data_IF_451967336557
#
_entry.id   IF_451967336557
#
_cell.length_a   1.000
_cell.length_b   1.000
_cell.length_c   1.000
_cell.angle_alpha   90.00
_cell.angle_beta   90.00
_cell.angle_gamma   90.00
#
_symmetry.space_group_name_H-M   'P 1'
#
loop_
_entity.id
_entity.type
_entity.pdbx_description
1 polymer ?
#
# COMPACT_ATOMS: atom_id res chain seq x y z
N UNK A 1 66.80 21.70 72.98
CA UNK A 1 66.24 21.29 71.68
C UNK A 1 65.58 20.57 71.21
N UNK A 2 64.26 20.89 70.98
CA UNK A 2 63.59 19.94 70.26
C UNK A 2 63.26 20.29 68.74
N UNK A 3 63.32 19.19 67.83
CA UNK A 3 63.15 19.58 66.85
C UNK A 3 61.35 18.87 66.89
N UNK A 4 60.48 19.79 66.12
CA UNK A 4 59.33 20.11 65.25
C UNK A 4 59.25 19.45 64.15
N UNK A 5 58.77 17.98 64.01
CA UNK A 5 58.47 17.22 62.07
C UNK A 5 57.29 17.84 61.53
N UNK A 6 57.32 18.82 60.20
CA UNK A 6 55.71 19.04 60.01
C UNK A 6 55.76 18.01 59.18
N UNK A 7 54.43 17.43 59.43
CA UNK A 7 53.63 16.64 58.41
C UNK A 7 53.05 16.77 57.39
N UNK A 8 53.14 16.97 56.11
CA UNK A 8 52.36 18.26 55.13
C UNK A 8 51.64 16.50 54.68
N UNK A 9 50.32 16.64 54.58
CA UNK A 9 49.30 16.05 53.98
C UNK A 9 49.00 16.09 52.40
N UNK A 10 49.12 15.64 51.60
CA UNK A 10 48.85 15.42 50.30
C UNK A 10 47.35 15.38 50.11
N UNK A 11 46.65 15.89 50.06
CA UNK A 11 45.07 15.46 49.43
C UNK A 11 44.94 15.42 47.66
N UNK A 12 45.06 14.43 47.74
CA UNK A 12 44.76 13.98 45.84
C UNK A 12 43.51 14.31 45.37
N UNK A 13 43.32 15.26 44.55
CA UNK A 13 41.58 15.25 44.00
C UNK A 13 41.47 14.76 42.55
N UNK A 14 40.30 13.48 43.25
CA UNK A 14 40.50 13.04 41.95
C UNK A 14 39.39 13.34 41.05
N UNK A 15 39.65 14.10 39.86
CA UNK A 15 38.96 14.93 39.17
C UNK A 15 38.30 13.76 37.96
N UNK A 16 36.99 13.78 38.61
CA UNK A 16 36.12 12.51 37.90
C UNK A 16 35.87 13.05 36.02
N UNK A 17 36.49 12.55 34.83
CA UNK A 17 35.65 12.81 33.91
C UNK A 17 34.47 12.24 33.86
N UNK A 18 33.65 13.16 33.62
CA UNK A 18 31.92 12.69 33.85
C UNK A 18 31.98 12.60 31.96
N UNK A 19 31.79 11.98 31.58
CA UNK A 19 31.93 11.39 29.94
C UNK A 19 30.56 12.34 29.55
N UNK A 20 30.31 12.87 28.22
CA UNK A 20 29.37 13.35 28.11
C UNK A 20 28.05 12.56 27.72
N UNK A 21 26.84 12.00 28.15
CA UNK A 21 25.81 11.16 27.70
C UNK A 21 25.63 11.46 26.35
N UNK A 22 25.78 11.08 25.60
CA UNK A 22 25.59 11.26 24.07
C UNK A 22 23.99 11.59 24.21
N UNK A 23 23.37 12.56 23.68
CA UNK A 23 21.81 12.54 23.36
C UNK A 23 21.13 11.64 22.72
N UNK A 24 20.25 10.51 22.72
CA UNK A 24 20.11 10.33 21.30
C UNK A 24 19.54 10.64 20.31
N UNK A 25 20.56 11.09 19.15
CA UNK A 25 19.87 11.36 17.79
C UNK A 25 18.61 10.36 17.54
N UNK A 26 17.94 11.12 17.55
CA UNK A 26 16.52 11.09 16.84
C UNK A 26 16.99 10.58 15.73
N UNK A 27 17.27 9.37 15.31
CA UNK A 27 16.83 9.43 13.59
C UNK A 27 15.81 9.20 13.15
N UNK A 28 16.01 10.18 12.36
CA UNK A 28 14.13 10.68 11.42
C UNK A 28 13.68 9.43 11.00
N UNK A 29 12.48 9.19 10.28
CA UNK A 29 11.62 7.95 10.66
C UNK A 29 11.88 7.87 9.01
N UNK A 30 12.11 6.46 8.61
CA UNK A 30 12.00 5.98 7.21
C UNK A 30 10.69 6.24 6.47
N UNK A 31 10.67 7.10 5.50
CA UNK A 31 9.92 7.34 4.64
C UNK A 31 9.46 6.56 3.61
N UNK A 32 8.19 5.79 3.74
CA UNK A 32 8.00 4.66 2.88
C UNK A 32 6.23 5.19 2.34
N UNK A 33 6.11 5.20 1.01
CA UNK A 33 4.82 5.85 0.40
C UNK A 33 4.46 4.35 0.10
N UNK A 34 3.82 4.12 -0.15
CA UNK A 34 2.64 2.53 -0.25
C UNK A 34 0.96 2.84 -0.81
N UNK A 35 0.90 1.86 -1.79
CA UNK A 35 -0.30 1.46 -2.69
C UNK A 35 -1.48 1.53 -0.67
N UNK A 36 -3.08 1.81 -1.27
CA UNK A 36 -3.45 2.06 -0.10
C UNK A 36 -4.47 0.86 0.03
N UNK A 37 -3.97 -0.09 -0.76
CA UNK A 37 -4.49 -2.03 -0.21
C UNK A 37 -3.32 -2.53 0.46
N UNK A 38 -2.13 -1.82 0.50
CA UNK A 38 -1.36 -2.34 1.87
C UNK A 38 -1.34 -1.83 3.04
N UNK A 39 -2.26 -0.83 3.34
CA UNK A 39 -2.18 -0.08 4.63
C UNK A 39 -2.27 -1.16 5.62
N UNK A 40 -3.03 -1.89 5.94
CA UNK A 40 -3.25 -2.79 6.96
C UNK A 40 -1.43 -3.74 7.13
N UNK A 41 -1.77 -4.25 6.11
CA UNK A 41 -0.38 -5.37 5.63
C UNK A 41 0.68 -4.61 6.18
N UNK A 42 1.10 -3.50 5.15
CA UNK A 42 2.24 -2.79 5.69
C UNK A 42 2.19 -1.94 7.39
N UNK A 43 1.36 -1.50 7.83
CA UNK A 43 1.37 -1.07 9.11
C UNK A 43 1.50 -2.38 10.10
N UNK A 44 1.31 -3.56 9.92
CA UNK A 44 1.78 -4.22 10.87
C UNK A 44 2.81 -5.14 10.49
N UNK A 45 3.75 -5.44 10.02
CA UNK A 45 4.78 -5.55 8.72
C UNK A 45 6.13 -4.22 9.75
N UNK A 46 5.51 -2.79 9.41
CA UNK A 46 6.23 -1.87 9.90
C UNK A 46 6.27 -1.82 11.24
N UNK A 47 5.48 -2.01 12.08
CA UNK A 47 5.49 -2.42 13.71
C UNK A 47 6.40 -3.58 13.99
N UNK A 48 6.40 -4.58 13.44
CA UNK A 48 7.14 -5.58 13.27
C UNK A 48 8.49 -5.13 13.33
N UNK A 49 8.95 -4.66 11.80
CA UNK A 49 9.88 -4.21 11.77
C UNK A 49 11.15 -3.21 12.30
N UNK A 50 10.25 -2.39 13.41
CA UNK A 50 10.18 -1.35 14.28
C UNK A 50 10.82 -1.91 15.41
N UNK A 51 10.07 -2.85 15.78
CA UNK A 51 10.31 -3.24 17.73
C UNK A 51 11.83 -4.42 17.45
N UNK A 52 11.70 -5.30 15.90
CA UNK A 52 13.19 -5.35 16.01
C UNK A 52 14.53 -4.72 15.74
N UNK A 53 14.27 -3.42 14.95
CA UNK A 53 15.66 -2.75 14.44
C UNK A 53 15.44 -1.42 15.79
N UNK A 54 14.46 -0.75 16.02
CA UNK A 54 14.38 0.28 16.56
C UNK A 54 13.92 1.36 15.77
N UNK A 55 14.67 1.08 14.49
CA UNK A 55 14.15 2.28 13.23
C UNK A 55 12.60 2.56 12.89
N UNK A 56 12.13 4.19 13.34
CA UNK A 56 10.90 3.93 12.68
C UNK A 56 10.53 4.28 11.56
N UNK A 57 9.46 4.13 10.76
CA UNK A 57 8.82 4.15 9.70
C UNK A 57 7.64 5.02 9.62
N UNK A 58 7.76 5.88 8.62
CA UNK A 58 6.20 6.73 8.59
C UNK A 58 5.85 6.12 7.32
N UNK A 59 4.95 5.92 7.34
CA UNK A 59 3.50 5.20 6.07
C UNK A 59 2.86 6.03 6.08
N UNK A 60 2.90 6.64 4.49
CA UNK A 60 1.99 7.37 3.78
C UNK A 60 1.39 6.50 2.75
N UNK A 61 0.07 6.56 2.95
CA UNK A 61 -0.63 5.42 2.28
C UNK A 61 -2.02 6.37 0.99
N UNK A 62 -1.82 5.66 -0.03
CA UNK A 62 -3.05 6.61 -1.37
C UNK A 62 -2.79 5.64 -2.23
N UNK A 63 -3.60 6.28 -3.49
CA UNK A 63 -3.29 5.97 -4.96
C UNK A 63 -2.03 5.94 -5.65
N UNK A 64 -1.61 4.64 -6.22
CA UNK A 64 0.31 5.05 -6.71
C UNK A 64 0.51 5.61 -7.90
N UNK A 65 -0.34 6.05 -8.41
CA UNK A 65 -0.28 7.37 -9.51
C UNK A 65 0.32 8.71 -8.84
N UNK A 66 -0.82 8.87 -7.83
CA UNK A 66 -0.64 10.33 -6.91
C UNK A 66 0.40 10.37 -6.30
N UNK A 67 0.51 9.27 -5.33
CA UNK A 67 1.68 8.90 -4.63
C UNK A 67 3.32 9.36 -5.51
N UNK A 68 3.56 8.68 -6.69
CA UNK A 68 4.29 8.78 -7.30
C UNK A 68 4.73 10.16 -8.10
N UNK A 69 3.53 10.82 -8.30
CA UNK A 69 3.11 12.19 -8.67
C UNK A 69 3.75 13.46 -7.67
N UNK A 70 3.47 12.96 -6.45
CA UNK A 70 4.09 13.52 -5.21
C UNK A 70 5.79 13.52 -5.04
N UNK A 71 6.39 11.92 -5.22
CA UNK A 71 7.76 11.75 -5.15
C UNK A 71 8.40 12.26 -6.50
N UNK A 72 7.78 12.49 -7.65
CA UNK A 72 8.64 13.03 -9.08
C UNK A 72 8.51 14.85 -8.16
N UNK A 73 7.50 15.29 -7.88
CA UNK A 73 7.40 16.46 -7.20
C UNK A 73 8.26 17.14 -6.02
N UNK A 74 9.32 15.93 -5.44
CA UNK A 74 10.36 16.07 -4.70
C UNK A 74 9.96 15.88 -3.01
N UNK A 75 8.87 15.25 -3.19
CA UNK A 75 9.12 14.61 -1.64
C UNK A 75 9.77 13.59 -0.99
N UNK A 76 9.75 13.39 -0.07
CA UNK A 76 10.90 12.62 0.58
C UNK A 76 10.85 11.48 0.79
N UNK A 77 10.08 10.30 0.14
CA UNK A 77 10.21 9.03 0.34
C UNK A 77 11.14 8.42 0.03
N UNK A 78 11.67 7.59 0.77
CA UNK A 78 12.79 6.95 0.43
C UNK A 78 12.73 5.38 0.11
N UNK A 79 11.29 4.90 0.13
CA UNK A 79 10.67 3.74 -0.18
C UNK A 79 9.65 3.72 -1.22
N UNK A 80 8.84 2.95 -2.13
CA UNK A 80 8.03 2.90 -3.01
C UNK A 80 7.29 2.12 -3.03
N UNK A 81 6.02 1.33 -2.40
CA UNK A 81 5.46 0.47 -2.44
C UNK A 81 4.03 0.47 -3.54
N UNK A 82 4.45 0.05 -4.89
CA UNK A 82 3.28 0.18 -5.70
C UNK A 82 2.92 -0.77 -6.05
N UNK A 83 0.81 -1.11 -6.38
CA UNK A 83 -0.11 -1.72 -6.24
C UNK A 83 0.25 -2.17 -8.28
N UNK A 84 1.39 -1.79 -8.70
CA UNK A 84 1.30 -2.20 -9.82
C UNK A 84 2.82 -2.17 -10.47
N UNK A 85 3.34 -2.96 -11.23
CA UNK A 85 5.28 -2.35 -11.57
C UNK A 85 5.39 -1.15 -12.47
N UNK A 86 4.32 -0.23 -13.07
CA UNK A 86 4.69 0.47 -14.21
C UNK A 86 5.23 2.04 -13.34
N UNK A 87 4.30 2.90 -12.13
CA UNK A 87 4.80 3.37 -11.50
C UNK A 87 6.07 3.76 -10.87
N UNK A 88 6.83 2.51 -10.48
CA UNK A 88 8.15 2.09 -9.88
C UNK A 88 9.11 2.09 -10.56
N UNK A 89 9.13 1.24 -12.01
CA UNK A 89 9.59 1.44 -13.34
C UNK A 89 10.05 2.75 -13.73
N UNK A 90 8.72 3.56 -14.09
CA UNK A 90 8.91 5.34 -14.34
C UNK A 90 9.90 5.88 -13.19
N UNK A 91 9.61 5.54 -12.28
CA UNK A 91 11.02 6.41 -11.40
C UNK A 91 12.57 6.04 -11.30
N UNK A 92 12.58 4.56 -11.59
CA UNK A 92 13.67 3.61 -11.53
C UNK A 92 14.13 4.56 -12.94
N UNK A 93 13.28 4.47 -13.89
CA UNK A 93 13.59 5.21 -15.67
C UNK A 93 14.46 6.63 -15.75
N UNK A 94 13.70 7.28 -14.83
CA UNK A 94 14.12 8.70 -14.52
C UNK A 94 15.40 9.04 -13.44
N UNK A 95 15.71 7.96 -13.29
CA UNK A 95 17.45 7.74 -12.44
C UNK A 95 17.64 7.61 -11.09
N UNK A 96 16.38 8.24 -10.70
CA UNK A 96 16.54 8.66 -8.92
C UNK A 96 16.05 7.18 -8.09
N UNK A 97 15.98 6.18 -8.64
CA UNK A 97 15.50 5.17 -8.29
C UNK A 97 16.17 3.58 -8.47
N UNK A 98 15.84 2.69 -7.67
CA UNK A 98 16.56 1.56 -7.58
C UNK A 98 16.18 1.08 -9.15
N UNK A 99 16.12 -0.06 -10.02
CA UNK A 99 14.86 -1.25 -10.42
C UNK A 99 14.15 -2.03 -9.47
N UNK A 100 12.98 -1.52 -9.94
CA UNK A 100 12.06 -2.38 -8.76
C UNK A 100 12.04 -3.96 -9.21
N UNK A 101 11.39 -4.68 -7.89
CA UNK A 101 10.97 -5.73 -7.77
C UNK A 101 9.74 -6.18 -7.56
N UNK A 102 9.04 -7.47 -8.06
CA UNK A 102 7.59 -7.79 -7.76
C UNK A 102 7.98 -8.58 -6.35
N UNK A 103 7.20 -7.68 -5.55
CA UNK A 103 6.96 -8.43 -3.74
C UNK A 103 5.92 -8.97 -3.46
N UNK A 104 4.77 -9.37 -3.97
CA UNK A 104 3.38 -9.42 -3.63
C UNK A 104 2.46 -9.81 -5.27
N UNK A 105 1.30 -10.53 -5.25
CA UNK A 105 1.07 -10.65 -6.10
C UNK A 105 -1.07 -9.95 -5.65
N UNK A 106 -2.05 -9.74 -6.21
CA UNK A 106 -3.26 -9.60 -5.68
C UNK A 106 -3.75 -10.17 -7.17
N UNK A 107 -5.31 -9.80 -7.42
CA UNK A 107 -6.45 -10.33 -8.03
C UNK A 107 -7.76 -9.36 -7.96
N UNK A 108 -8.26 -9.41 -9.47
CA UNK A 108 -9.43 -8.68 -9.11
C UNK A 108 -10.62 -9.17 -8.40
N UNK A 109 -11.68 -8.51 -7.60
CA UNK A 109 -12.80 -9.10 -7.32
C UNK A 109 -13.93 -8.20 -7.27
N UNK A 110 -15.48 -9.04 -7.51
CA UNK A 110 -16.00 -7.55 -7.33
C UNK A 110 -16.81 -7.57 -6.19
N UNK A 111 -16.58 -6.50 -5.54
CA UNK A 111 -17.51 -6.25 -4.37
C UNK A 111 -18.68 -5.63 -4.65
N UNK A 112 -20.14 -6.25 -3.80
CA UNK A 112 -21.36 -6.31 -4.31
C UNK A 112 -22.55 -5.91 -3.25
N UNK A 113 -23.35 -5.54 -3.65
CA UNK A 113 -24.21 -4.68 -2.76
C UNK A 113 -25.25 -6.60 -2.38
N UNK A 114 -26.08 -6.80 -1.13
CA UNK A 114 -26.30 -7.61 -0.75
C UNK A 114 -28.13 -7.96 -1.95
N UNK A 115 -28.28 -7.01 -2.36
CA UNK A 115 -29.72 -7.40 -3.41
C UNK A 115 -29.17 -8.00 -4.70
N UNK A 116 -27.40 -7.61 -4.98
CA UNK A 116 -27.03 -7.85 -6.20
C UNK A 116 -26.99 -9.14 -5.88
N UNK A 117 -27.55 -9.99 -6.76
CA UNK A 117 -27.63 -11.66 -7.16
C UNK A 117 -26.04 -11.94 -8.03
N UNK A 118 -24.99 -11.47 -8.15
CA UNK A 118 -24.02 -12.15 -9.25
C UNK A 118 -23.29 -13.25 -8.59
N UNK A 119 -23.22 -13.99 -9.46
CA UNK A 119 -21.54 -15.39 -9.07
C UNK A 119 -20.57 -14.61 -9.84
N UNK A 120 -19.59 -15.82 -10.07
CA UNK A 120 -18.71 -15.67 -10.95
C UNK A 120 -18.94 -15.77 -12.63
N UNK A 121 -20.09 -17.00 -12.79
CA UNK A 121 -20.62 -17.26 -14.44
C UNK A 121 -21.29 -15.97 -14.42
N UNK A 122 -21.92 -15.34 -13.56
CA UNK A 122 -23.24 -14.15 -13.97
C UNK A 122 -22.36 -12.36 -13.70
N UNK A 123 -21.35 -12.73 -13.60
CA UNK A 123 -20.87 -11.44 -13.20
C UNK A 123 -20.58 -10.57 -14.28
N UNK A 124 -20.14 -10.47 -14.95
CA UNK A 124 -20.11 -10.45 -16.77
C UNK A 124 -21.46 -9.37 -17.42
N UNK A 125 -22.31 -10.44 -17.13
CA UNK A 125 -23.95 -9.91 -17.25
C UNK A 125 -24.42 -8.66 -16.60
N UNK A 126 -24.62 -9.15 -15.08
CA UNK A 126 -24.31 -8.11 -14.06
C UNK A 126 -24.16 -6.82 -14.11
N UNK A 127 -22.48 -7.29 -14.94
CA UNK A 127 -22.27 -5.43 -14.96
C UNK A 127 -22.39 -4.76 -16.29
N UNK A 128 -23.03 -5.66 -16.82
CA UNK A 128 -23.03 -5.12 -18.73
C UNK A 128 -24.73 -4.68 -18.11
N UNK A 129 -25.74 -5.10 -17.35
CA UNK A 129 -26.80 -4.33 -16.95
C UNK A 129 -27.16 -2.93 -16.63
N UNK A 130 -27.69 -2.26 -17.86
CA UNK A 130 -28.11 -1.01 -17.27
C UNK A 130 -28.10 -0.16 -16.10
N UNK A 131 -29.16 -0.82 -15.20
CA UNK A 131 -29.49 -0.89 -14.02
C UNK A 131 -28.58 -1.21 -12.71
N UNK A 132 -27.63 -1.64 -13.23
CA UNK A 132 -26.65 -1.70 -12.16
C UNK A 132 -25.74 -0.23 -12.08
N UNK A 133 -25.06 0.04 -10.97
CA UNK A 133 -24.08 1.38 -10.95
C UNK A 133 -23.05 0.21 -11.21
N UNK A 134 -21.95 0.32 -11.88
CA UNK A 134 -20.71 -0.31 -11.83
C UNK A 134 -19.53 0.99 -10.93
N UNK A 135 -18.68 0.70 -10.08
CA UNK A 135 -17.62 1.58 -9.24
C UNK A 135 -16.38 0.82 -9.86
N UNK A 136 -15.68 1.77 -10.01
CA UNK A 136 -14.12 1.24 -10.31
C UNK A 136 -13.16 2.39 -9.07
N UNK A 137 -12.10 2.29 -9.03
CA UNK A 137 -10.63 3.16 -8.51
C UNK A 137 -10.60 4.27 -10.30
N UNK A 138 -9.95 4.96 -10.13
CA UNK A 138 -10.01 5.80 -11.30
C UNK A 138 -8.54 5.69 -12.04
N UNK A 139 -8.42 5.40 -13.16
CA UNK A 139 -7.52 4.47 -14.43
C UNK A 139 -6.45 5.82 -13.95
N UNK A 140 -5.10 5.42 -14.09
CA UNK A 140 -3.73 6.44 -14.34
C UNK A 140 -3.32 6.60 -12.94
N UNK A 141 -4.10 6.87 -12.05
CA UNK A 141 -3.96 7.71 -10.89
C UNK A 141 -4.14 6.93 -9.47
N UNK A 142 -4.86 5.42 -10.17
CA UNK A 142 -5.11 4.14 -8.90
C UNK A 142 -4.94 2.85 -10.01
N UNK A 143 -3.69 1.94 -9.69
CA UNK A 143 -3.72 0.91 -10.44
C UNK A 143 -5.06 -0.11 -10.54
N UNK A 144 -5.58 -0.12 -9.77
CA UNK A 144 -7.32 -0.93 -9.59
C UNK A 144 -8.32 -0.15 -10.77
N UNK A 145 -8.02 0.83 -11.22
CA UNK A 145 -8.77 1.37 -12.11
C UNK A 145 -7.92 1.10 -13.41
N UNK A 146 -6.61 0.91 -13.61
CA UNK A 146 -6.32 0.30 -14.67
C UNK A 146 -6.35 -1.19 -14.95
N UNK A 147 -6.24 -2.23 -13.68
CA UNK A 147 -6.91 -3.32 -13.88
C UNK A 147 -7.99 -3.28 -14.55
N UNK A 148 -9.22 -2.75 -13.86
CA UNK A 148 -10.28 -2.77 -13.87
C UNK A 148 -10.75 -2.58 -15.65
N UNK A 149 -10.10 -1.41 -16.35
CA UNK A 149 -9.79 -1.27 -17.58
C UNK A 149 -9.34 -2.76 -18.66
N UNK A 150 -8.24 -3.08 -17.74
CA UNK A 150 -7.89 -4.35 -18.48
C UNK A 150 -9.01 -5.89 -18.42
N UNK A 151 -9.68 -5.62 -17.50
CA UNK A 151 -10.81 -6.82 -17.66
C UNK A 151 -11.77 -6.31 -18.46
N UNK A 152 -12.07 -4.86 -18.57
CA UNK A 152 -12.63 -4.59 -19.69
C UNK A 152 -12.60 -4.87 -21.00
N UNK A 153 -11.08 -5.17 -21.32
CA UNK A 153 -10.71 -5.47 -22.51
C UNK A 153 -11.23 -7.02 -23.03
N UNK A 154 -10.46 -7.50 -21.94
CA UNK A 154 -11.05 -9.32 -21.74
C UNK A 154 -12.68 -9.43 -21.72
N UNK A 155 -13.37 -8.67 -21.42
CA UNK A 155 -14.47 -8.62 -21.60
C UNK A 155 -15.08 -8.57 -22.73
N UNK A 156 -14.19 -7.71 -23.46
CA UNK A 156 -14.67 -8.02 -25.25
C UNK A 156 -14.57 -8.43 -25.82
N UNK A 157 -13.11 -9.50 -25.38
CA UNK A 157 -12.98 -10.88 -26.20
C UNK A 157 -13.99 -11.68 -26.04
N UNK A 158 -14.90 -11.97 -24.45
CA UNK A 158 -15.92 -12.86 -24.69
C UNK A 158 -17.18 -12.46 -24.78
N UNK A 159 -17.87 -11.32 -24.82
CA UNK A 159 -18.59 -10.83 -25.72
C UNK A 159 -18.19 -9.15 -26.21
N UNK A 160 -18.55 -9.07 -27.33
CA UNK A 160 -18.21 -8.56 -28.39
C UNK A 160 -18.96 -7.25 -27.91
N UNK A 161 -18.73 -5.51 -27.62
CA UNK A 161 -19.16 -4.19 -27.27
C UNK A 161 -19.13 -4.27 -25.81
N UNK A 162 -18.94 -5.67 -24.88
CA UNK A 162 -18.80 -5.21 -23.53
C UNK A 162 -17.37 -4.11 -23.35
N UNK A 163 -16.24 -4.11 -23.78
CA UNK A 163 -15.97 -3.09 -23.54
C UNK A 163 -16.26 -1.30 -23.57
N UNK A 164 -17.09 -1.36 -24.47
CA UNK A 164 -17.54 0.00 -24.65
C UNK A 164 -19.13 0.22 -23.85
N UNK A 165 -19.63 -0.93 -23.61
CA UNK A 165 -20.55 -0.45 -22.32
C UNK A 165 -19.78 -0.70 -21.21
N UNK A 166 -19.32 -1.29 -20.77
CA UNK A 166 -18.73 -1.10 -19.23
C UNK A 166 -18.03 0.19 -19.24
N UNK A 167 -17.12 1.04 -20.07
CA UNK A 167 -16.46 1.78 -19.98
C UNK A 167 -17.24 3.36 -20.23
N UNK A 168 -18.23 3.13 -20.91
CA UNK A 168 -19.39 4.23 -20.89
C UNK A 168 -19.97 4.37 -19.30
N UNK A 169 -20.16 3.13 -18.58
CA UNK A 169 -21.13 3.18 -17.19
C UNK A 169 -20.30 3.18 -16.27
N UNK A 170 -18.77 3.22 -16.22
CA UNK A 170 -18.31 2.97 -15.36
C UNK A 170 -17.79 4.15 -14.13
N UNK A 171 -17.95 4.09 -12.65
CA UNK A 171 -18.27 5.47 -12.25
C UNK A 171 -16.82 5.50 -12.04
N UNK A 172 -16.08 6.51 -11.65
CA UNK A 172 -14.41 6.42 -10.72
C UNK A 172 -14.32 7.13 -9.61
N UNK A 173 -15.08 6.38 -8.81
CA UNK A 173 -15.34 6.55 -7.17
C UNK A 173 -14.50 7.14 -6.38
N UNK A 174 -13.36 5.81 -6.85
CA UNK A 174 -12.24 6.46 -5.39
C UNK A 174 -10.49 6.33 -6.41
N UNK A 175 -9.51 6.87 -5.56
CA UNK A 175 -8.09 6.85 -6.37
C UNK A 175 -7.77 7.95 -7.01
N UNK A 176 -8.81 8.51 -7.71
CA UNK A 176 -8.87 10.35 -8.32
C UNK A 176 -8.22 10.79 -6.72
N UNK A 177 -7.72 12.03 -8.04
CA UNK A 177 -7.07 13.20 -7.40
C UNK A 177 -8.41 13.77 -6.49
N UNK A 178 -9.71 14.17 -6.89
CA UNK A 178 -10.91 14.53 -6.79
C UNK A 178 -11.69 13.62 -5.63
N UNK A 179 -11.08 12.61 -5.76
CA UNK A 179 -11.69 11.42 -4.62
C UNK A 179 -12.46 11.97 -3.65
N UNK A 180 -13.62 11.56 -2.94
CA UNK A 180 -14.02 12.13 -1.74
C UNK A 180 -13.47 11.28 -0.96
N UNK A 181 -12.51 11.20 0.63
CA UNK A 181 -11.75 10.43 1.13
C UNK A 181 -13.10 9.95 2.38
N UNK A 182 -12.92 8.93 2.64
CA UNK A 182 -13.88 8.17 3.90
C UNK A 182 -13.45 8.95 4.72
N UNK A 183 -14.67 9.11 6.28
CA UNK A 183 -14.44 9.77 7.09
C UNK A 183 -13.02 8.59 8.14
N UNK A 184 -12.83 9.62 9.06
CA UNK A 184 -11.39 8.86 9.97
C UNK A 184 -12.01 7.36 10.14
N UNK A 185 -10.82 6.31 10.27
CA UNK A 185 -11.60 4.98 10.65
C UNK A 185 -11.98 3.85 9.62
N UNK A 186 -12.55 4.57 8.54
CA UNK A 186 -13.29 3.56 7.40
C UNK A 186 -12.37 3.60 6.22
N UNK A 187 -12.96 2.39 5.89
CA UNK A 187 -11.83 2.06 4.70
C UNK A 187 -12.69 2.63 3.41
N UNK A 188 -11.88 3.10 2.34
CA UNK A 188 -12.10 3.91 1.20
C UNK A 188 -13.54 2.68 0.42
N UNK A 189 -13.53 1.80 0.35
CA UNK A 189 -14.16 0.71 -0.70
C UNK A 189 -15.36 0.33 0.36
N UNK A 190 -15.16 0.23 1.51
CA UNK A 190 -16.23 -0.23 2.29
C UNK A 190 -17.27 1.33 2.52
N UNK A 191 -16.69 2.33 2.64
CA UNK A 191 -17.64 3.77 2.97
C UNK A 191 -18.06 3.71 1.56
N UNK A 192 -17.68 3.80 0.13
CA UNK A 192 -18.16 3.97 -0.84
C UNK A 192 -19.79 2.98 -1.49
N UNK A 193 -19.66 1.72 -0.56
CA UNK A 193 -20.16 0.60 -1.13
C UNK A 193 -21.03 1.09 -0.08
N UNK A 194 -21.04 1.19 1.12
CA UNK A 194 -22.04 1.96 2.11
C UNK A 194 -23.13 2.77 2.15
N UNK A 195 -22.21 4.07 1.47
CA UNK A 195 -23.59 4.82 0.67
C UNK A 195 -24.39 4.61 -0.39
N UNK A 196 -24.67 3.23 -0.50
CA UNK A 196 -24.96 3.12 -2.09
C UNK A 196 -24.70 3.30 -3.20
N UNK A 197 -23.43 4.09 -3.49
CA UNK A 197 -22.94 4.75 -4.54
C UNK A 197 -22.63 4.04 -5.54
N UNK A 198 -22.02 2.47 -5.41
CA UNK A 198 -22.12 1.67 -6.63
C UNK A 198 -22.73 0.36 -6.36
N UNK A 199 -24.02 -0.60 -7.36
CA UNK A 199 -24.46 -1.78 -6.74
C UNK A 199 -23.43 -3.23 -6.57
N UNK A 200 -21.79 -2.80 -8.01
CA UNK A 200 -20.92 -3.59 -8.05
C UNK A 200 -19.74 -2.90 -7.99
N UNK A 201 -18.60 -3.12 -7.21
CA UNK A 201 -17.50 -2.43 -7.40
C UNK A 201 -16.50 -3.54 -7.38
N UNK A 202 -15.35 -3.33 -8.65
CA UNK A 202 -13.95 -3.57 -8.87
C UNK A 202 -12.61 -3.37 -8.28
N UNK A 203 -12.42 -4.13 -7.52
CA UNK A 203 -11.38 -3.69 -6.65
C UNK A 203 -10.33 -5.04 -5.92
N UNK A 204 -9.12 -4.93 -5.70
CA UNK A 204 -8.54 -6.13 -5.35
C UNK A 204 -9.16 -6.81 -4.32
N UNK A 205 -8.69 -8.06 -4.24
CA UNK A 205 -9.66 -9.18 -3.81
C UNK A 205 -9.01 -8.73 -2.05
N UNK A 206 -8.27 -8.37 -2.09
CA UNK A 206 -7.66 -7.86 -0.73
C UNK A 206 -8.73 -7.12 0.21
N UNK A 207 -9.07 -5.96 -0.54
CA UNK A 207 -10.10 -5.06 -0.32
C UNK A 207 -11.06 -4.86 -0.17
N UNK A 208 -11.72 -5.99 -1.07
CA UNK A 208 -13.08 -6.54 -1.42
C UNK A 208 -13.75 -7.21 0.32
N UNK A 209 -12.15 -8.49 0.55
CA UNK A 209 -12.53 -9.04 1.82
C UNK A 209 -12.51 -7.83 3.54
N UNK A 210 -11.14 -7.00 3.15
CA UNK A 210 -11.53 -6.17 4.28
C UNK A 210 -12.99 -5.23 4.14
N UNK A 211 -13.09 -4.48 3.44
CA UNK A 211 -14.83 -4.19 3.08
C UNK A 211 -15.75 -4.87 3.89
N UNK A 212 -16.01 -6.38 3.23
CA UNK A 212 -16.53 -7.25 3.71
C UNK A 212 -16.88 -7.43 5.12
N UNK A 213 -15.56 -7.20 5.61
CA UNK A 213 -15.44 -7.43 7.04
C UNK A 213 -15.80 -6.04 8.10
N UNK A 214 -15.86 -4.93 7.23
CA UNK A 214 -16.18 -3.68 7.73
C UNK A 214 -18.16 -3.24 7.11
N UNK A 215 -18.48 -3.94 6.26
CA UNK A 215 -19.80 -3.35 6.24
C UNK A 215 -20.39 -5.11 5.73
N UNK A 216 -20.53 -6.09 6.73
CA UNK A 216 -20.50 -7.60 6.56
C UNK A 216 -22.32 -7.83 5.49
N UNK A 217 -23.16 -6.63 5.50
CA UNK A 217 -24.03 -7.02 3.97
C UNK A 217 -23.67 -7.15 2.85
N UNK A 218 -22.21 -6.47 2.75
CA UNK A 218 -21.22 -6.68 1.03
C UNK A 218 -20.84 -8.28 0.78
N UNK A 219 -21.29 -8.80 -0.49
CA UNK A 219 -20.83 -10.18 -0.74
C UNK A 219 -19.36 -9.31 -1.82
N UNK A 220 -18.81 -10.30 -1.56
CA UNK A 220 -17.65 -10.41 -2.27
C UNK A 220 -17.70 -11.66 -3.77
N UNK A 221 -17.01 -11.66 -4.45
CA UNK A 221 -17.90 -12.01 -6.08
C UNK A 221 -16.05 -12.35 -6.86
N UNK A 222 -15.91 -13.31 -6.91
CA UNK A 222 -14.54 -13.64 -7.73
C UNK A 222 -14.83 -13.22 -8.70
N UNK A 223 -13.90 -12.89 -9.61
CA UNK A 223 -13.60 -12.40 -11.28
C UNK A 223 -13.35 -13.73 -11.63
N UNK A 224 -14.50 -14.45 -12.72
CA UNK A 224 -14.00 -15.46 -13.56
C UNK A 224 -12.86 -15.89 -14.23
N UNK A 225 -12.30 -16.46 -14.60
CA UNK A 225 -10.58 -17.20 -15.14
C UNK A 225 -10.45 -16.23 -16.85
N UNK A 226 -11.79 -16.39 -17.27
CA UNK A 226 -11.24 -15.36 -18.45
C UNK A 226 -11.54 -14.15 -18.60
N UNK A 227 -12.11 -13.46 -16.97
CA UNK A 227 -11.74 -11.56 -17.06
C UNK A 227 -10.54 -11.82 -16.27
N UNK A 228 -10.36 -12.36 -15.44
CA UNK A 228 -9.21 -12.36 -14.25
C UNK A 228 -8.01 -11.96 -14.41
N UNK A 229 -7.52 -10.65 -13.80
CA UNK A 229 -6.62 -10.14 -14.25
C UNK A 229 -5.56 -9.68 -13.29
N UNK A 230 -4.16 -10.04 -13.26
CA UNK A 230 -3.32 -10.45 -11.96
C UNK A 230 -2.46 -8.98 -12.21
N UNK A 231 -2.59 -8.95 -10.89
CA UNK A 231 -2.07 -7.05 -10.44
C UNK A 231 -0.33 -7.80 -9.49
N UNK A 232 0.36 -7.24 -10.29
CA UNK A 232 1.90 -7.44 -9.35
C UNK A 232 2.26 -6.38 -8.54
N UNK A 233 2.65 -5.98 -7.62
CA UNK A 233 3.25 -5.41 -6.93
C UNK A 233 4.96 -4.74 -6.84
N UNK A 234 5.02 -3.78 -7.58
CA UNK A 234 6.54 -3.19 -7.60
C UNK A 234 6.78 -2.25 -6.28
N UNK A 235 7.97 -2.74 -5.80
CA UNK A 235 8.85 -2.08 -4.87
C UNK A 235 9.87 -1.27 -5.32
N UNK A 236 10.44 -0.62 -5.20
CA UNK A 236 11.65 -0.09 -5.45
C UNK A 236 11.92 1.22 -4.36
N UNK A 237 13.55 1.18 -4.35
CA UNK A 237 14.01 2.24 -3.31
C UNK A 237 14.82 2.87 -3.88
N UNK A 238 14.92 4.56 -3.33
CA UNK A 238 15.54 5.33 -4.25
C UNK A 238 16.96 5.85 -3.75
N UNK A 239 17.93 5.79 -4.97
CA UNK A 239 19.26 5.79 -4.63
C UNK A 239 19.79 6.85 -3.68
N UNK A 240 20.86 6.24 -3.23
CA UNK A 240 21.18 6.99 -2.27
C UNK A 240 21.13 7.09 -1.05
N UNK A 241 19.49 6.18 -0.55
CA UNK A 241 18.72 6.12 0.63
C UNK A 241 19.73 5.35 1.54
N UNK A 242 19.33 5.83 2.98
CA UNK A 242 20.28 5.21 3.88
C UNK A 242 20.01 3.72 4.12
N UNK A 243 20.77 3.49 4.68
CA UNK A 243 20.90 2.00 5.10
C UNK A 243 19.32 0.93 5.44
N UNK A 244 18.59 1.76 6.60
CA UNK A 244 17.74 1.13 6.55
C UNK A 244 16.26 0.97 5.84
N UNK A 245 16.60 2.04 4.78
CA UNK A 245 15.35 1.81 3.74
C UNK A 245 15.80 0.58 3.07
N UNK A 246 17.19 0.25 2.35
CA UNK A 246 17.35 -0.98 2.26
C UNK A 246 17.05 -2.30 2.70
N UNK A 247 17.55 -2.03 3.94
CA UNK A 247 17.11 -3.23 5.17
C UNK A 247 15.10 -3.14 5.59
N UNK A 248 14.40 -2.58 5.12
CA UNK A 248 13.04 -2.44 5.44
C UNK A 248 12.60 -3.18 3.74
N UNK A 249 12.98 -2.75 2.51
CA UNK A 249 13.04 -3.46 1.52
C UNK A 249 12.98 -4.68 1.15
N UNK A 250 14.39 -5.64 1.93
CA UNK A 250 14.81 -6.68 2.02
C UNK A 250 13.85 -7.48 2.48
N UNK A 251 13.35 -6.72 4.04
CA UNK A 251 12.35 -7.68 5.04
C UNK A 251 11.08 -7.69 4.42
N UNK A 252 10.48 -6.56 3.23
CA UNK A 252 9.51 -7.33 2.75
C UNK A 252 9.25 -8.57 2.17
N UNK A 253 10.50 -8.91 1.12
CA UNK A 253 10.87 -9.73 -0.10
C UNK A 253 11.16 -11.15 1.29
N UNK A 254 11.32 -10.72 2.41
CA UNK A 254 11.46 -12.32 3.23
C UNK A 254 10.83 -13.23 3.96
N UNK A 255 10.59 -13.99 3.98
CA UNK A 255 9.56 -15.29 4.36
C UNK A 255 8.71 -14.83 5.66
N UNK A 256 9.20 -14.00 6.64
CA UNK A 256 8.05 -13.71 7.76
C UNK A 256 6.90 -12.82 7.95
N UNK A 257 7.52 -11.00 5.99
CA UNK A 257 6.88 -10.62 5.70
C UNK A 257 5.82 -11.05 4.83
N UNK A 258 6.58 -12.60 3.90
CA UNK A 258 5.53 -13.00 2.84
C UNK A 258 4.44 -14.10 3.51
N UNK A 259 4.66 -14.81 4.72
CA UNK A 259 3.65 -14.94 5.54
C UNK A 259 2.37 -14.36 5.78
N UNK A 260 2.80 -13.06 6.68
CA UNK A 260 1.90 -11.63 6.89
C UNK A 260 1.36 -11.40 5.88
N UNK A 261 1.83 -10.98 4.62
CA UNK A 261 1.08 -10.60 3.18
C UNK A 261 0.30 -11.77 2.64
N UNK A 262 0.81 -13.12 3.02
CA UNK A 262 -0.46 -14.39 2.45
C UNK A 262 -1.84 -14.14 3.52
N UNK A 263 -1.37 -14.06 4.77
CA UNK A 263 -2.26 -14.02 6.16
C UNK A 263 -3.21 -13.12 5.27
N UNK A 264 -3.21 -11.36 4.75
CA UNK A 264 -3.98 -10.63 4.10
C UNK A 264 -4.46 -10.97 2.62
N UNK A 265 -4.28 -12.20 2.29
CA UNK A 265 -4.90 -12.64 0.79
C UNK A 265 -3.93 -12.40 -0.19
N UNK A 266 -3.29 -11.94 -0.05
CA UNK A 266 -1.73 -11.78 -0.99
C UNK A 266 -1.17 -12.55 -1.28
N UNK A 267 -0.81 -13.14 -2.89
CA UNK A 267 -0.16 -13.87 -3.50
C UNK A 267 1.42 -13.52 -3.64
N UNK A 268 2.09 -14.78 -3.62
CA UNK A 268 3.66 -14.57 -3.52
C UNK A 268 3.86 -14.11 -4.68
N UNK A 269 5.08 -13.26 -4.94
CA UNK A 269 5.64 -12.89 -6.04
C UNK A 269 6.15 -13.31 -7.51
#
# INVERSE_FOLDING_TARGET
MRRTTLTVTLLASLAGCASPEATPVMKEPLQVYAAGSLREVLTEIARDHEARTGHKIALTFGASGLLRERIEKGEGAQVFASADTQHPQRLGAAGGWAPHTVFVRNSLCALTQAQVNATPQTLLETMLNPAVKLGTSTPKADPSGDYAWELFRKADAVRIGAYAALDAKALKLTGGPDSPKPPAGHGTYAWVMDQGQADVFLTYCTNAVASQKEVPRLKVVQVPAALQVGASYGLTVRRGALAPAEAFARALLAPPAQATFARYGFGQP
#
